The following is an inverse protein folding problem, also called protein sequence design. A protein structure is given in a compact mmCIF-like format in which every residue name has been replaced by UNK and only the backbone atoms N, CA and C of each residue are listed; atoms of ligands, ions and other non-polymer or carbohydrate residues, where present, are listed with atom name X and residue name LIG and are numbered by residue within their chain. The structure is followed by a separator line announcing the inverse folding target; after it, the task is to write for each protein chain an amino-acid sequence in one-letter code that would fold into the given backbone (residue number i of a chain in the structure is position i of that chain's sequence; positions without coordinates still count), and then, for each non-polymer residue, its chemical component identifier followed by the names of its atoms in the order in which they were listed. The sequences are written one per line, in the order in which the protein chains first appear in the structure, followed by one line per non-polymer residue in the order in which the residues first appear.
data_IF_655173085179
#
_entry.id   IF_655173085179
#
_cell.length_a   1.000
_cell.length_b   1.000
_cell.length_c   1.000
_cell.angle_alpha   90.00
_cell.angle_beta   90.00
_cell.angle_gamma   90.00
#
_symmetry.space_group_name_H-M   'P 1'
#
loop_
_entity.id
_entity.type
_entity.pdbx_description
1 polymer ?
#
# COMPACT_ATOMS: atom_id res chain seq x y z
N UNK A 1 -6.30 -16.82 12.11
CA UNK A 1 -7.93 -16.72 12.64
C UNK A 1 -8.48 -17.15 14.10
N UNK A 2 -7.38 -16.07 14.53
CA UNK A 2 -8.03 -15.55 15.75
C UNK A 2 -9.23 -14.43 15.92
N UNK A 3 -9.47 -14.21 16.77
CA UNK A 3 -10.51 -13.09 16.94
C UNK A 3 -10.03 -11.86 18.30
N UNK A 4 -10.58 -10.37 18.17
CA UNK A 4 -10.80 -9.65 19.25
C UNK A 4 -11.91 -10.23 20.48
N UNK A 5 -11.75 -10.03 21.71
CA UNK A 5 -12.52 -10.43 22.66
C UNK A 5 -13.74 -9.06 23.35
N UNK A 6 -13.71 -9.92 23.92
CA UNK A 6 -14.86 -8.29 24.65
C UNK A 6 -14.09 -7.68 26.02
N UNK A 7 -13.60 -8.25 26.19
CA UNK A 7 -12.16 -7.43 26.71
C UNK A 7 -11.05 -6.83 26.11
N UNK A 8 -11.31 -7.19 24.78
CA UNK A 8 -10.33 -6.09 23.61
C UNK A 8 -9.01 -6.90 23.41
N UNK A 9 -9.14 -8.28 23.82
CA UNK A 9 -7.80 -8.93 23.94
C UNK A 9 -7.46 -9.77 22.18
N UNK A 10 -6.74 -10.06 22.04
CA UNK A 10 -6.42 -10.93 20.64
C UNK A 10 -6.40 -12.12 21.21
N UNK A 11 -7.48 -13.05 21.10
CA UNK A 11 -7.65 -14.27 21.44
C UNK A 11 -7.65 -15.16 20.15
N UNK A 12 -6.96 -16.48 20.62
CA UNK A 12 -6.52 -17.36 19.75
C UNK A 12 -7.84 -18.06 19.45
N UNK A 13 -7.56 -18.93 18.25
CA UNK A 13 -9.00 -19.73 17.91
C UNK A 13 -9.02 -20.93 18.25
N UNK A 14 -7.67 -21.91 18.40
CA UNK A 14 -7.46 -22.99 18.58
C UNK A 14 -8.31 -23.33 19.99
N UNK A 15 -6.91 -22.65 21.22
CA UNK A 15 -7.45 -22.89 22.75
C UNK A 15 -7.77 -21.92 23.64
N UNK A 16 -8.20 -21.09 22.94
CA UNK A 16 -9.11 -19.89 23.56
C UNK A 16 -7.89 -18.99 24.74
N UNK A 17 -6.88 -18.76 24.26
CA UNK A 17 -5.43 -18.31 24.87
C UNK A 17 -5.68 -16.52 24.36
N UNK A 18 -5.63 -15.69 25.89
CA UNK A 18 -5.84 -13.88 25.27
C UNK A 18 -4.83 -13.60 25.62
N UNK A 19 -4.33 -12.69 24.90
CA UNK A 19 -2.92 -11.45 24.74
C UNK A 19 -3.73 -10.23 24.94
N UNK A 20 -3.15 -9.10 25.19
CA UNK A 20 -3.25 -7.70 25.16
C UNK A 20 -2.35 -7.39 24.43
N UNK A 21 -2.16 -5.57 23.95
CA UNK A 21 -1.40 -5.20 23.09
C UNK A 21 -0.17 -5.24 23.75
N UNK A 22 0.00 -5.47 25.01
CA UNK A 22 1.91 -5.55 25.26
C UNK A 22 2.61 -6.68 25.02
N UNK A 23 1.63 -7.96 24.39
CA UNK A 23 2.30 -9.10 24.03
C UNK A 23 1.99 -9.90 25.31
N UNK A 24 1.39 -9.46 26.59
CA UNK A 24 1.41 -10.79 27.76
C UNK A 24 -0.13 -11.17 27.87
N UNK A 25 0.27 -12.55 28.28
CA UNK A 25 -0.85 -13.62 27.80
C UNK A 25 -1.67 -13.19 29.32
N UNK A 26 -3.19 -13.04 29.15
CA UNK A 26 -3.91 -12.15 29.75
C UNK A 26 -5.15 -13.32 30.47
N UNK A 27 -5.24 -14.24 29.86
CA UNK A 27 -5.58 -15.78 29.95
C UNK A 27 -5.65 -17.03 29.28
N UNK A 28 -5.33 -18.04 30.11
CA UNK A 28 -4.95 -19.12 29.60
C UNK A 28 -6.83 -19.76 30.25
N UNK A 29 -7.45 -20.69 29.30
CA UNK A 29 -8.74 -21.07 29.95
C UNK A 29 -8.66 -22.18 30.84
N UNK A 30 -7.68 -23.28 29.92
CA UNK A 30 -7.08 -24.55 30.76
C UNK A 30 -6.39 -24.38 31.98
N UNK A 31 -6.02 -23.15 32.48
CA UNK A 31 -5.64 -23.02 33.69
C UNK A 31 -6.16 -22.97 34.79
N UNK A 32 -6.17 -23.78 36.13
CA UNK A 32 -6.87 -23.67 37.38
C UNK A 32 -6.47 -22.26 37.68
N UNK A 33 -7.23 -22.09 38.36
CA UNK A 33 -7.51 -20.26 38.90
C UNK A 33 -6.75 -19.95 39.93
N UNK A 34 -5.88 -20.99 40.53
CA UNK A 34 -5.11 -21.01 42.09
C UNK A 34 -4.34 -22.36 41.72
N UNK A 35 -2.90 -22.04 42.57
CA UNK A 35 -2.32 -23.79 42.50
C UNK A 35 -1.23 -23.27 41.62
N UNK A 36 -0.07 -24.23 41.50
CA UNK A 36 0.82 -24.16 40.30
C UNK A 36 0.27 -23.46 39.18
N UNK A 37 -0.17 -24.01 38.56
CA UNK A 37 -0.86 -24.05 37.30
C UNK A 37 -1.20 -22.46 36.85
N UNK A 38 -2.04 -21.72 38.08
CA UNK A 38 -2.23 -20.38 38.01
C UNK A 38 -1.09 -19.88 37.12
N UNK A 39 0.53 -19.72 37.90
CA UNK A 39 1.73 -19.13 37.24
C UNK A 39 1.90 -19.35 35.59
N UNK A 40 1.08 -19.97 34.53
CA UNK A 40 0.87 -20.17 33.87
C UNK A 40 0.81 -18.91 33.05
N UNK A 41 -0.18 -17.85 33.28
CA UNK A 41 -0.43 -16.94 32.49
C UNK A 41 0.54 -15.76 32.70
N UNK A 42 1.17 -15.98 33.73
CA UNK A 42 2.42 -14.74 33.86
C UNK A 42 3.88 -15.37 33.73
N UNK A 43 3.67 -16.53 32.90
CA UNK A 43 5.07 -17.08 32.23
C UNK A 43 5.65 -16.56 31.51
N UNK A 44 6.76 -15.73 31.13
CA UNK A 44 7.21 -15.05 29.72
C UNK A 44 7.11 -16.09 28.60
N UNK A 45 7.38 -17.18 28.66
CA UNK A 45 6.50 -18.65 27.82
C UNK A 45 5.66 -18.59 26.86
N UNK A 46 4.54 -17.84 27.83
CA UNK A 46 3.43 -17.72 27.03
C UNK A 46 3.11 -16.50 26.90
N UNK A 47 3.22 -15.61 26.74
CA UNK A 47 3.21 -14.02 26.02
C UNK A 47 3.42 -14.39 24.51
N UNK A 48 3.06 -13.70 23.87
CA UNK A 48 3.46 -13.29 21.70
C UNK A 48 4.71 -12.33 22.01
N UNK A 49 5.04 -12.37 20.83
CA UNK A 49 5.79 -11.83 20.49
C UNK A 49 5.81 -10.44 19.79
N UNK A 50 5.79 -9.40 20.24
CA UNK A 50 5.47 -8.21 19.66
C UNK A 50 6.36 -6.94 18.93
N UNK A 51 6.00 -6.27 17.88
CA UNK A 51 6.91 -5.84 17.11
C UNK A 51 6.40 -4.13 17.35
N UNK A 52 7.65 -3.41 17.40
CA UNK A 52 7.00 -1.96 17.19
C UNK A 52 6.76 -1.30 15.96
N UNK A 53 4.82 -1.00 16.17
CA UNK A 53 4.21 -0.11 14.92
C UNK A 53 4.15 0.99 15.26
N UNK A 54 3.39 1.89 13.71
CA UNK A 54 3.32 2.82 13.97
C UNK A 54 2.15 3.23 12.70
N UNK A 55 0.99 3.68 12.66
CA UNK A 55 0.17 4.03 12.12
C UNK A 55 0.20 5.44 11.22
N UNK A 56 0.55 5.73 10.72
CA UNK A 56 0.71 7.26 9.80
C UNK A 56 -0.23 7.05 8.11
N UNK A 57 -0.29 8.04 8.18
CA UNK A 57 -1.29 8.20 6.32
C UNK A 57 -2.71 7.55 6.17
N UNK A 58 -2.50 6.88 7.08
CA UNK A 58 -3.61 5.52 6.81
C UNK A 58 -2.95 4.27 6.43
N UNK A 59 -1.39 4.07 6.89
CA UNK A 59 -0.72 3.00 6.35
C UNK A 59 -0.21 2.61 7.97
N UNK A 60 -0.25 0.82 7.81
CA UNK A 60 0.02 0.67 9.18
C UNK A 60 1.66 0.07 9.28
N UNK A 61 2.66 0.89 9.59
CA UNK A 61 3.77 0.23 9.33
C UNK A 61 4.76 -0.63 10.69
N UNK A 62 5.66 -1.30 10.38
CA UNK A 62 5.55 -2.46 11.31
C UNK A 62 7.30 -2.72 11.45
N UNK A 63 8.00 -2.74 12.47
CA UNK A 63 9.03 -2.57 12.13
C UNK A 63 9.65 -4.03 12.60
N UNK A 64 10.33 -5.05 11.75
CA UNK A 64 10.56 -6.00 11.61
C UNK A 64 11.45 -6.61 12.55
N UNK A 65 11.83 -6.05 13.86
CA UNK A 65 12.68 -6.56 14.74
C UNK A 65 12.50 -6.65 15.86
N UNK A 66 12.07 -7.12 16.84
CA UNK A 66 11.33 -7.57 18.34
C UNK A 66 12.08 -6.59 19.48
N UNK A 67 13.23 -6.32 19.00
CA UNK A 67 14.37 -5.36 20.22
C UNK A 67 14.48 -4.10 19.09
N UNK A 68 13.95 -4.02 17.94
CA UNK A 68 13.57 -2.67 17.40
C UNK A 68 13.20 -1.40 18.16
N UNK A 69 12.72 -1.37 19.15
CA UNK A 69 11.72 -0.06 19.96
C UNK A 69 12.30 1.37 19.47
N UNK A 70 13.86 1.32 19.84
CA UNK A 70 13.98 2.66 20.19
C UNK A 70 14.59 3.06 18.91
N UNK A 71 15.04 2.49 17.92
CA UNK A 71 15.29 2.44 16.48
C UNK A 71 14.06 3.18 15.89
N UNK A 72 12.95 2.25 16.11
CA UNK A 72 11.61 2.73 15.11
C UNK A 72 11.04 3.69 15.58
N UNK A 73 11.36 4.29 17.43
CA UNK A 73 11.17 5.22 17.86
C UNK A 73 11.62 6.61 17.39
N UNK A 74 12.86 6.34 17.00
CA UNK A 74 14.38 7.45 16.10
C UNK A 74 13.74 7.41 14.62
N UNK A 75 13.15 6.36 14.14
CA UNK A 75 12.99 6.37 12.63
C UNK A 75 11.99 7.17 12.43
N UNK A 76 12.13 8.08 11.41
CA UNK A 76 10.59 8.83 10.57
C UNK A 76 9.67 7.61 9.51
N UNK A 77 8.73 7.17 9.14
CA UNK A 77 8.15 6.43 8.25
C UNK A 77 8.35 7.38 6.83
N UNK A 78 8.16 6.79 5.93
CA UNK A 78 8.31 7.76 4.50
C UNK A 78 6.90 8.11 4.37
N UNK A 79 7.16 9.21 4.23
CA UNK A 79 5.91 10.38 4.46
C UNK A 79 5.45 10.09 3.08
N UNK A 80 3.44 9.91 2.41
CA UNK A 80 3.02 10.43 1.39
C UNK A 80 3.04 12.21 1.14
N UNK A 81 3.59 12.49 0.24
CA UNK A 81 3.38 13.72 -0.44
C UNK A 81 2.30 14.70 0.62
N UNK A 82 2.21 16.12 0.40
CA UNK A 82 1.51 16.75 1.20
C UNK A 82 0.26 16.82 0.50
N UNK A 83 0.03 16.51 -1.17
CA UNK A 83 -0.92 16.72 -2.13
C UNK A 83 -1.76 15.30 -1.72
N UNK A 84 -1.75 14.18 -0.97
CA UNK A 84 -2.38 13.69 -0.47
C UNK A 84 -4.00 14.08 0.85
N UNK A 85 -3.34 15.05 1.41
CA UNK A 85 -4.11 15.98 2.17
C UNK A 85 -4.69 16.90 1.48
N UNK A 86 -4.41 17.38 0.30
CA UNK A 86 -5.16 18.11 -0.59
C UNK A 86 -6.49 18.04 -1.09
N UNK A 87 -7.47 19.06 -0.54
CA UNK A 87 -8.59 19.08 -1.48
C UNK A 87 -8.40 18.68 -3.05
N UNK A 88 -7.87 19.53 -3.92
CA UNK A 88 -7.27 20.04 -4.87
C UNK A 88 -7.28 18.65 -6.02
N UNK A 89 -6.46 17.08 -5.22
CA UNK A 89 -5.82 15.91 -5.36
C UNK A 89 -7.09 14.96 -5.03
N UNK A 90 -7.28 13.94 -6.05
CA UNK A 90 -8.15 12.83 -5.90
C UNK A 90 -6.84 11.82 -5.62
N UNK A 91 -7.39 10.97 -4.54
CA UNK A 91 -6.38 10.00 -3.75
C UNK A 91 -6.92 8.51 -3.85
N UNK A 92 -6.12 7.56 -4.23
CA UNK A 92 -6.85 6.41 -3.87
C UNK A 92 -5.49 5.66 -3.34
N UNK A 93 -5.82 4.54 -2.86
CA UNK A 93 -4.79 3.17 -2.00
C UNK A 93 -5.49 1.99 -2.66
N UNK A 94 -4.47 1.16 -3.19
CA UNK A 94 -4.87 -0.24 -3.63
C UNK A 94 -3.68 -0.89 -2.93
N UNK A 95 -3.86 -2.34 -2.70
CA UNK A 95 -2.84 -3.50 -2.26
C UNK A 95 -3.17 -4.48 -3.77
N UNK A 96 -1.62 -5.21 -3.73
CA UNK A 96 -1.95 -6.21 -4.39
C UNK A 96 -0.86 -7.14 -3.89
N UNK A 97 -0.92 -8.31 -3.73
CA UNK A 97 -0.25 -9.60 -3.87
C UNK A 97 0.62 -9.97 -5.38
N UNK A 98 1.74 -9.87 -5.56
CA UNK A 98 2.04 -10.50 -6.77
C UNK A 98 3.10 -11.35 -6.44
N UNK A 99 3.51 -12.44 -7.33
CA UNK A 99 3.63 -13.63 -7.34
C UNK A 99 5.28 -13.81 -7.84
N UNK A 100 5.93 -13.02 -7.48
CA UNK A 100 7.27 -12.74 -8.18
C UNK A 100 8.68 -12.03 -7.00
N UNK A 101 9.86 -11.94 -7.15
CA UNK A 101 10.58 -11.32 -6.03
C UNK A 101 10.80 -10.21 -5.80
N UNK A 102 11.00 -9.56 -4.98
CA UNK A 102 10.93 -7.76 -4.46
C UNK A 102 12.53 -6.96 -5.24
N UNK A 103 12.95 -8.13 -5.73
CA UNK A 103 13.86 -7.57 -6.24
C UNK A 103 13.48 -6.81 -7.86
N UNK A 104 12.84 -8.24 -8.63
CA UNK A 104 12.49 -7.61 -10.14
C UNK A 104 11.03 -6.68 -9.56
N UNK A 105 10.64 -6.60 -8.85
CA UNK A 105 9.16 -5.29 -8.73
C UNK A 105 10.02 -4.59 -8.69
N UNK A 106 10.73 -3.87 -7.57
CA UNK A 106 11.64 -2.61 -7.55
C UNK A 106 12.47 -2.64 -8.78
N UNK A 107 13.03 -3.01 -9.44
CA UNK A 107 13.44 -3.11 -10.92
C UNK A 107 12.27 -2.31 -11.93
N UNK A 108 11.54 -3.22 -11.77
CA UNK A 108 10.04 -2.27 -12.73
C UNK A 108 9.88 -0.95 -12.27
N UNK A 109 9.70 -1.11 -10.96
CA UNK A 109 8.88 0.25 -10.67
C UNK A 109 9.82 1.24 -11.03
N UNK A 110 11.48 1.05 -10.91
CA UNK A 110 12.47 2.11 -10.87
C UNK A 110 12.77 2.29 -12.71
N UNK A 111 11.95 2.03 -13.56
CA UNK A 111 12.70 2.08 -15.09
C UNK A 111 11.33 2.40 -15.60
N UNK A 112 11.33 4.11 -15.90
CA UNK A 112 9.83 4.88 -16.26
C UNK A 112 10.05 4.61 -17.90
N UNK A 113 10.92 3.45 -18.81
CA UNK A 113 11.30 3.73 -19.72
C UNK A 113 9.70 2.49 -20.22
N UNK A 114 9.79 1.54 -19.80
CA UNK A 114 9.11 0.71 -20.28
C UNK A 114 7.40 1.35 -20.03
N UNK A 115 7.25 2.74 -19.87
CA UNK A 115 5.81 2.64 -19.66
C UNK A 115 4.91 3.03 -21.34
N UNK A 116 5.46 3.52 -22.22
CA UNK A 116 4.99 3.74 -23.50
C UNK A 116 4.73 1.86 -24.16
N UNK A 117 5.45 1.36 -23.70
CA UNK A 117 5.44 -0.47 -24.64
C UNK A 117 4.83 -1.02 -23.57
N UNK A 118 4.99 -1.16 -21.97
CA UNK A 118 4.17 -2.27 -21.31
C UNK A 118 2.89 -1.64 -21.16
N UNK A 119 2.76 -0.33 -20.75
CA UNK A 119 1.03 0.09 -20.33
C UNK A 119 0.43 0.94 -21.72
N UNK A 120 0.44 -0.44 -22.97
CA UNK A 120 -0.20 -0.15 -24.15
C UNK A 120 -1.63 -0.23 -24.26
N UNK A 121 -2.26 1.28 -24.55
CA UNK A 121 -3.72 0.91 -24.15
C UNK A 121 -4.19 1.25 -23.06
N UNK A 122 -3.22 1.37 -21.96
CA UNK A 122 -3.77 1.51 -20.56
C UNK A 122 -3.28 3.55 -20.34
N UNK A 123 -1.80 3.63 -20.38
CA UNK A 123 -1.36 4.95 -20.00
C UNK A 123 -0.43 5.46 -21.12
N UNK A 124 0.26 4.40 -21.77
CA UNK A 124 1.03 4.25 -22.38
C UNK A 124 0.62 4.07 -23.94
N UNK A 125 1.26 4.51 -25.19
CA UNK A 125 1.32 3.90 -26.42
C UNK A 125 2.66 3.55 -26.81
N UNK A 126 2.54 2.14 -27.58
CA UNK A 126 3.95 1.31 -28.38
C UNK A 126 4.60 2.67 -29.36
N UNK A 127 4.00 3.55 -29.91
CA UNK A 127 4.42 4.00 -31.35
C UNK A 127 4.91 5.13 -30.59
N UNK A 128 4.74 5.55 -29.17
CA UNK A 128 5.47 6.68 -29.05
C UNK A 128 7.26 6.35 -27.57
N UNK A 129 6.89 4.86 -27.89
CA UNK A 129 8.48 4.30 -27.04
C UNK A 129 9.52 4.86 -27.52
N UNK A 130 10.34 5.77 -27.32
CA UNK A 130 11.66 6.59 -27.34
C UNK A 130 12.94 6.37 -26.42
N UNK A 131 14.09 6.64 -26.75
CA UNK A 131 14.80 7.21 -26.04
C UNK A 131 14.39 7.92 -24.91
N UNK A 132 14.39 7.76 -23.49
CA UNK A 132 14.33 8.37 -22.07
C UNK A 132 15.40 8.70 -21.36
N UNK A 133 15.84 10.16 -21.91
CA UNK A 133 17.56 10.22 -21.15
C UNK A 133 16.69 10.80 -19.69
N UNK A 134 17.03 10.33 -18.93
CA UNK A 134 17.14 10.66 -17.08
C UNK A 134 18.65 10.95 -16.46
N UNK A 135 18.30 11.86 -15.58
CA UNK A 135 19.34 12.47 -15.25
C UNK A 135 19.11 12.29 -13.56
N UNK A 136 20.67 11.80 -13.18
CA UNK A 136 20.01 11.55 -11.72
C UNK A 136 21.00 12.66 -11.09
N UNK A 137 19.95 12.82 -9.86
CA UNK A 137 20.60 14.11 -8.95
C UNK A 137 21.02 13.55 -7.73
N UNK A 138 20.84 12.54 -7.55
CA UNK A 138 21.72 11.11 -6.17
C UNK A 138 21.48 10.09 -6.07
N UNK A 139 22.31 9.01 -5.62
CA UNK A 139 22.00 7.98 -5.73
C UNK A 139 23.15 7.15 -4.67
N UNK A 140 22.88 6.33 -3.74
CA UNK A 140 23.89 6.10 -2.80
C UNK A 140 22.50 4.41 -1.79
N UNK A 141 24.15 3.80 -1.54
CA UNK A 141 22.95 2.22 -0.43
C UNK A 141 21.70 2.52 -0.25
N UNK A 142 21.25 3.86 0.02
CA UNK A 142 20.25 4.43 0.74
C UNK A 142 18.71 4.46 -0.24
N UNK A 143 19.17 4.66 -1.76
CA UNK A 143 18.25 5.28 -2.55
C UNK A 143 18.79 5.76 -3.51
N UNK A 144 17.90 6.26 -4.58
CA UNK A 144 18.53 7.44 -5.26
C UNK A 144 17.20 8.19 -5.66
N UNK A 145 17.50 9.59 -6.22
CA UNK A 145 16.41 10.04 -6.74
C UNK A 145 17.11 10.99 -8.09
N UNK A 146 16.16 11.19 -9.28
CA UNK A 146 16.45 11.62 -10.28
C UNK A 146 15.23 11.88 -11.71
N UNK A 147 15.53 12.86 -12.78
CA UNK A 147 14.14 13.27 -13.60
C UNK A 147 14.93 13.45 -14.70
N UNK A 148 13.88 12.86 -15.67
CA UNK A 148 13.92 13.42 -17.29
C UNK A 148 13.53 14.82 -17.41
N UNK A 149 13.61 15.18 -18.58
CA UNK A 149 13.40 16.81 -18.82
C UNK A 149 12.78 16.55 -19.85
N UNK A 150 11.60 15.77 -20.00
CA UNK A 150 10.81 15.87 -21.19
C UNK A 150 9.13 16.39 -20.40
N UNK A 151 8.46 16.57 -21.46
CA UNK A 151 6.83 16.42 -20.89
C UNK A 151 6.51 14.86 -22.09
N UNK A 152 5.71 14.05 -20.82
CA UNK A 152 5.29 14.53 -19.24
C UNK A 152 6.88 14.63 -18.70
N UNK A 153 6.97 14.99 -17.57
CA UNK A 153 8.19 15.29 -16.26
C UNK A 153 8.13 13.74 -15.73
N UNK A 154 8.92 13.26 -15.26
CA UNK A 154 8.93 11.76 -14.78
C UNK A 154 10.32 12.07 -13.31
N UNK A 155 9.72 12.43 -12.32
CA UNK A 155 11.10 12.19 -10.53
C UNK A 155 10.69 10.74 -10.50
N UNK A 156 11.71 10.54 -10.17
CA UNK A 156 11.66 9.23 -9.50
C UNK A 156 12.89 9.15 -7.90
N UNK A 157 11.90 8.54 -7.21
CA UNK A 157 12.92 8.17 -6.01
C UNK A 157 12.33 6.99 -5.47
N UNK A 158 13.55 6.52 -4.77
CA UNK A 158 13.16 5.20 -4.34
C UNK A 158 14.10 5.59 -2.96
N UNK A 159 13.51 5.55 -1.70
CA UNK A 159 13.82 5.09 -0.09
C UNK A 159 13.93 3.99 0.23
N UNK A 160 15.20 3.44 0.56
CA UNK A 160 15.20 2.02 1.21
C UNK A 160 14.69 2.19 2.25
N UNK A 161 14.00 0.94 3.04
CA UNK A 161 14.16 -0.55 2.00
C UNK A 161 12.76 -0.54 1.19
N UNK A 162 12.08 -0.02 1.05
CA UNK A 162 10.37 -0.13 0.03
C UNK A 162 9.94 0.32 0.17
N UNK A 163 9.96 2.01 -0.43
CA UNK A 163 9.11 3.43 -0.66
C UNK A 163 9.83 3.89 -2.04
N UNK A 164 9.27 3.76 -2.97
CA UNK A 164 9.56 4.17 -4.40
C UNK A 164 8.33 4.93 -4.97
N UNK A 165 8.51 6.41 -4.79
CA UNK A 165 7.93 7.56 -5.49
C UNK A 165 8.41 8.61 -6.47
N UNK A 166 7.14 8.09 -7.29
CA UNK A 166 7.10 8.84 -8.67
C UNK A 166 6.56 10.34 -8.57
N UNK A 167 6.54 11.08 -9.05
CA UNK A 167 6.10 12.59 -9.56
C UNK A 167 5.85 12.70 -10.82
N UNK A 168 4.69 12.54 -11.57
CA UNK A 168 4.64 12.70 -13.53
C UNK A 168 3.93 13.89 -13.24
N UNK A 169 4.58 15.21 -14.03
CA UNK A 169 3.62 15.95 -14.06
C UNK A 169 3.76 16.66 -15.83
N UNK A 170 2.51 16.71 -16.24
CA UNK A 170 2.42 16.87 -17.66
C UNK A 170 1.39 18.24 -17.65
N UNK A 171 2.65 19.13 -18.59
CA UNK A 171 2.15 19.97 -19.28
C UNK A 171 1.00 19.96 -20.01
N UNK A 172 -0.28 20.72 -19.99
CA UNK A 172 -1.42 20.56 -20.98
C UNK A 172 -1.85 21.39 -21.36
N UNK A 173 -2.22 21.98 -22.71
CA UNK A 173 -3.15 22.74 -22.80
C UNK A 173 -4.77 22.63 -23.21
N UNK A 174 -5.93 22.77 -22.88
CA UNK A 174 -6.76 22.91 -23.00
C UNK A 174 -7.62 23.61 -23.50
N UNK A 175 -8.86 23.58 -25.04
CA UNK A 175 -9.04 24.77 -25.29
C UNK A 175 -10.08 25.94 -25.13
N UNK A 176 -10.77 25.78 -23.77
CA UNK A 176 -11.74 26.61 -22.96
C UNK A 176 -10.76 27.08 -21.59
N UNK A 177 -9.60 26.43 -21.11
CA UNK A 177 -9.33 26.72 -19.46
C UNK A 177 -7.66 27.02 -19.53
N UNK A 178 -7.22 27.19 -20.94
CA UNK A 178 -6.05 27.59 -21.51
C UNK A 178 -4.96 26.36 -21.08
N UNK A 179 -3.65 26.92 -20.60
CA UNK A 179 -2.48 26.25 -20.17
C UNK A 179 -2.79 25.66 -18.52
N UNK A 180 -2.39 24.03 -18.63
CA UNK A 180 -2.88 23.31 -16.93
C UNK A 180 -1.27 22.45 -17.01
N UNK A 181 -1.80 23.00 -15.67
CA UNK A 181 -0.56 21.26 -15.08
C UNK A 181 -1.20 19.93 -14.42
N UNK A 182 -1.16 19.18 -15.51
CA UNK A 182 -1.97 17.66 -14.51
C UNK A 182 -0.84 17.63 -13.50
N UNK A 183 -0.60 16.96 -12.88
CA UNK A 183 0.02 16.40 -11.55
C UNK A 183 -0.15 14.87 -11.53
N UNK A 184 0.55 13.65 -10.96
CA UNK A 184 0.27 12.42 -10.76
C UNK A 184 1.38 12.10 -9.44
N UNK A 185 1.10 11.58 -8.17
CA UNK A 185 1.87 10.44 -7.73
C UNK A 185 1.74 9.43 -7.56
N UNK A 186 2.81 8.84 -7.35
CA UNK A 186 2.55 7.28 -7.10
C UNK A 186 3.68 6.90 -6.37
N UNK A 187 3.41 6.53 -4.89
CA UNK A 187 3.71 6.27 -4.34
C UNK A 187 3.79 4.76 -3.94
N UNK A 188 4.61 4.05 -3.87
CA UNK A 188 4.49 2.40 -3.70
C UNK A 188 5.10 1.82 -2.36
N UNK A 189 4.35 1.33 -1.70
CA UNK A 189 5.37 0.67 -0.39
C UNK A 189 4.91 -1.01 -1.29
N UNK A 190 6.71 -1.58 -1.33
CA UNK A 190 7.37 -2.93 -1.84
C UNK A 190 7.67 -3.33 -0.62
N UNK A 191 7.24 -4.66 -0.16
CA UNK A 191 7.00 -5.51 0.67
C UNK A 191 7.64 -7.34 0.52
N UNK A 192 8.67 -7.50 1.32
CA UNK A 192 8.99 -8.91 0.35
C UNK A 192 8.07 -9.79 1.22
N UNK A 193 7.19 -10.70 0.86
CA UNK A 193 6.44 -11.67 1.85
C UNK A 193 6.72 -12.71 2.06
N UNK A 194 8.06 -12.99 1.26
CA UNK A 194 8.65 -14.96 0.92
C UNK A 194 9.16 -14.68 -0.12
N UNK A 195 10.35 -15.29 -0.19
CA UNK A 195 10.70 -15.60 -1.50
C UNK A 195 9.87 -15.96 -2.41
N UNK A 196 10.31 -14.91 -3.64
CA UNK A 196 9.33 -15.10 -4.88
C UNK A 196 7.71 -14.78 -4.51
N UNK A 197 7.33 -13.89 -3.42
CA UNK A 197 6.19 -13.22 -3.19
C UNK A 197 6.22 -11.37 -2.40
N UNK A 198 5.76 -10.98 -3.51
CA UNK A 198 5.87 -9.24 -2.77
C UNK A 198 4.11 -8.74 -2.62
N UNK A 199 4.33 -7.82 -1.41
CA UNK A 199 3.22 -7.39 -1.65
C UNK A 199 3.83 -5.88 -2.44
N UNK A 200 2.56 -5.41 -2.77
CA UNK A 200 2.80 -4.03 -2.98
C UNK A 200 1.26 -3.36 -2.78
N UNK A 201 1.79 -2.04 -1.86
CA UNK A 201 1.20 -1.17 -1.60
C UNK A 201 0.91 0.32 -2.13
N UNK A 202 0.14 0.65 -3.45
CA UNK A 202 0.20 2.09 -4.07
C UNK A 202 -0.67 3.30 -3.57
N UNK A 203 -0.05 3.97 -3.41
CA UNK A 203 -1.01 5.39 -3.04
C UNK A 203 -0.63 6.20 -4.00
N UNK A 204 -1.84 6.33 -5.03
CA UNK A 204 -1.94 7.59 -6.21
C UNK A 204 -2.89 8.82 -5.42
N UNK A 205 -2.00 10.42 -5.83
CA UNK A 205 -2.73 11.42 -5.90
C UNK A 205 -2.81 12.04 -7.42
N UNK A 206 -4.12 12.28 -7.77
CA UNK A 206 -4.01 13.27 -8.93
C UNK A 206 -4.85 14.61 -9.19
N UNK A 207 -4.16 15.54 -9.72
CA UNK A 207 -4.89 16.83 -9.76
C UNK A 207 -6.44 16.87 -11.01
N UNK A 208 -6.05 16.35 -11.48
CA UNK A 208 -7.29 16.19 -12.79
C UNK A 208 -8.27 15.25 -12.63
N UNK A 209 -9.49 15.17 -13.35
CA UNK A 209 -10.67 13.91 -13.23
C UNK A 209 -11.10 13.82 -12.03
N UNK A 210 -10.64 14.82 -11.09
CA UNK A 210 -11.15 14.38 -9.77
C UNK A 210 -12.70 13.69 -9.61
N UNK A 211 -13.63 14.20 -10.45
CA UNK A 211 -14.74 13.70 -9.99
C UNK A 211 -15.16 12.06 -10.80
N UNK A 212 -13.87 11.26 -11.03
CA UNK A 212 -13.72 9.79 -11.74
C UNK A 212 -13.40 9.35 -10.78
N UNK A 213 -13.05 9.61 -9.36
CA UNK A 213 -12.76 9.15 -7.77
C UNK A 213 -13.76 8.74 -6.78
N UNK A 214 -14.08 7.89 -6.85
CA UNK A 214 -15.28 7.34 -5.31
C UNK A 214 -14.41 7.87 -4.15
N UNK A 215 -14.69 9.32 -3.70
CA UNK A 215 -14.05 10.13 -2.04
C UNK A 215 -14.45 9.39 -1.00
N UNK A 216 -13.87 10.07 -0.14
CA UNK A 216 -13.52 9.49 0.90
C UNK A 216 -15.08 8.67 1.53
N UNK A 217 -16.02 9.16 1.64
CA UNK A 217 -17.56 8.49 1.55
C UNK A 217 -18.16 7.17 0.50
N UNK A 218 -17.00 6.88 -0.14
CA UNK A 218 -17.70 6.09 -1.34
C UNK A 218 -18.95 4.64 -0.94
N UNK A 219 -18.25 4.12 -0.03
CA UNK A 219 -18.60 3.23 0.83
C UNK A 219 -20.35 3.57 1.49
N UNK A 220 -20.49 4.55 1.54
CA UNK A 220 -21.91 5.11 1.84
C UNK A 220 -23.03 4.96 0.83
N UNK A 221 -22.33 5.41 -0.51
CA UNK A 221 -23.42 5.18 -1.48
C UNK A 221 -24.07 3.89 -2.00
N UNK A 222 -23.65 2.89 -1.38
CA UNK A 222 -23.59 1.44 -1.51
C UNK A 222 -24.65 0.53 -0.72
N UNK A 223 -25.48 1.91 0.06
CA UNK A 223 -26.35 1.70 0.45
C UNK A 223 -28.11 1.75 0.25
N UNK A 224 -28.02 2.53 -1.29
CA UNK A 224 -28.78 2.91 -1.42
C UNK A 224 -29.29 3.03 -3.36
N UNK A 225 -28.11 2.96 -4.20
CA UNK A 225 -28.60 3.06 -5.89
C UNK A 225 -27.82 1.30 -6.23
N UNK A 226 -28.44 0.33 -6.45
CA UNK A 226 -28.64 -0.61 -7.44
C UNK A 226 -29.26 0.36 -8.33
N UNK A 227 -29.00 0.80 -9.51
CA UNK A 227 -29.16 0.81 -11.02
C UNK A 227 -28.70 1.87 -11.67
N UNK A 228 -28.14 1.86 -13.01
CA UNK A 228 -27.81 2.51 -14.18
C UNK A 228 -27.02 3.64 -14.53
N UNK A 229 -25.89 3.23 -14.63
CA UNK A 229 -25.35 4.38 -15.92
C UNK A 229 -24.32 3.73 -16.55
N UNK A 230 -24.50 3.12 -17.51
CA UNK A 230 -23.30 2.34 -18.91
C UNK A 230 -23.08 3.63 -19.22
N UNK A 231 -21.98 3.99 -18.98
CA UNK A 231 -20.78 5.23 -19.75
C UNK A 231 -19.91 4.43 -20.53
N UNK A 232 -19.46 4.54 -22.28
CA UNK A 232 -18.24 3.94 -22.92
C UNK A 232 -17.07 3.33 -22.54
N UNK A 233 -16.54 2.44 -23.31
CA UNK A 233 -15.73 1.67 -22.44
C UNK A 233 -14.33 2.00 -22.45
N UNK A 234 -13.86 3.72 -22.67
CA UNK A 234 -12.60 3.83 -23.04
C UNK A 234 -11.80 4.67 -21.95
N UNK A 235 -12.56 5.00 -20.46
CA UNK A 235 -11.42 5.34 -19.12
C UNK A 235 -11.69 5.03 -17.79
N UNK A 236 -12.11 3.38 -17.63
CA UNK A 236 -11.99 2.70 -16.75
C UNK A 236 -11.33 1.39 -17.05
N UNK A 237 -10.37 1.32 -17.59
CA UNK A 237 -9.80 0.09 -17.79
C UNK A 237 -8.96 -0.12 -17.05
N UNK A 238 -8.04 0.14 -16.04
CA UNK A 238 -7.36 -0.21 -15.01
C UNK A 238 -7.86 -0.41 -13.43
N UNK A 239 -8.93 -0.24 -13.35
CA UNK A 239 -9.77 -0.33 -11.69
C UNK A 239 -10.88 -0.99 -11.74
N UNK A 240 -11.19 -1.88 -12.62
CA UNK A 240 -12.36 -2.66 -12.52
C UNK A 240 -12.53 -4.10 -12.55
N UNK A 241 -11.54 -4.96 -12.49
CA UNK A 241 -11.07 -6.14 -12.90
C UNK A 241 -10.72 -6.60 -11.26
N UNK A 242 -11.94 -6.22 -10.35
CA UNK A 242 -12.33 -7.33 -9.19
C UNK A 242 -13.69 -7.93 -9.20
N UNK A 243 -13.19 -9.07 -9.97
CA UNK A 243 -13.64 -9.80 -10.09
C UNK A 243 -13.41 -10.56 -8.67
N UNK A 244 -13.85 -10.10 -7.38
CA UNK A 244 -14.45 -11.13 -6.23
C UNK A 244 -14.95 -12.29 -6.63
N UNK A 245 -14.06 -13.30 -7.19
CA UNK A 245 -14.43 -14.92 -7.08
C UNK A 245 -13.63 -15.11 -5.81
N UNK A 246 -14.60 -15.04 -4.96
CA UNK A 246 -15.07 -15.35 -3.58
C UNK A 246 -15.11 -17.56 -3.80
N UNK A 247 -13.67 -17.91 -4.04
CA UNK A 247 -13.75 -19.16 -4.38
C UNK A 247 -14.08 -19.75 -2.77
N UNK A 248 -14.93 -19.83 -2.36
CA UNK A 248 -15.44 -21.33 -1.10
C UNK A 248 -15.01 -22.42 -1.39
N UNK A 249 -13.68 -22.95 -1.05
CA UNK A 249 -13.28 -24.13 -1.05
C UNK A 249 -13.54 -25.01 0.04
N UNK A 250 -14.99 -24.89 0.02
CA UNK A 250 -15.71 -26.73 0.65
C UNK A 250 -14.72 -27.82 -0.47
N UNK A 251 -13.69 -28.12 0.68
CA UNK A 251 -13.44 -29.48 0.68
C UNK A 251 -13.57 -30.36 1.92
N UNK A 252 -14.53 -30.82 2.09
CA UNK A 252 -14.64 -32.35 2.80
C UNK A 252 -13.43 -33.47 2.52
N UNK A 253 -12.40 -33.60 3.22
CA UNK A 253 -11.92 -34.69 3.45
C UNK A 253 -11.24 -34.84 4.80
#
# INVERSE_FOLDING_TARGET
EGRIDETGGLQCSYHGWSFDGSGACTRIPQAAPKGPEARAVRSPRACATKFPTLLSQGLLFVWPDENGWDKAKATKPPMLPKEFDDPAFSTVTIQRDLFYGYDTLMENVSDPSHIEFAHHKVTGRRDRAKPLPFKMESSGAWGYSGANTGNPRITATFEAPCYALNKIEIDTKLPIVGDQKWVIWICSFNIPMAPGKTRSIVCSARNFFQFTMPGKAWWQVYAYVVFAFTLPPVFLTVFQHHHIWLYMVSSCS
#
